data_IF_355427043942
#
_entry.id   IF_355427043942
#
_cell.length_a   1.000
_cell.length_b   1.000
_cell.length_c   1.000
_cell.angle_alpha   90.00
_cell.angle_beta   90.00
_cell.angle_gamma   90.00
#
_symmetry.space_group_name_H-M   'P 1'
#
loop_
_entity.id
_entity.type
_entity.pdbx_description
1 polymer ?
#
# COMPACT_ATOMS: atom_id res chain seq x y z
N UNK A 1 43.93 51.38 -21.62
CA UNK A 1 44.46 49.89 -20.58
C UNK A 1 44.02 49.35 -19.91
N UNK A 2 43.45 48.68 -18.85
CA UNK A 2 42.54 47.60 -18.85
C UNK A 2 42.49 47.98 -17.29
N UNK A 3 41.07 48.10 -16.89
CA UNK A 3 40.54 47.28 -15.48
C UNK A 3 39.55 48.01 -15.33
N UNK A 4 38.33 47.05 -14.56
CA UNK A 4 38.13 45.73 -14.44
C UNK A 4 36.98 45.39 -14.37
N UNK A 5 36.27 44.49 -14.66
CA UNK A 5 35.57 43.30 -13.92
C UNK A 5 34.39 43.85 -12.60
N UNK A 6 33.14 43.57 -12.77
CA UNK A 6 32.21 43.33 -11.95
C UNK A 6 31.10 42.10 -12.47
N UNK A 7 31.69 40.60 -12.18
CA UNK A 7 30.43 40.03 -12.85
C UNK A 7 29.22 39.71 -11.52
N UNK A 8 28.18 40.27 -12.35
CA UNK A 8 26.96 40.51 -11.79
C UNK A 8 25.75 38.66 -11.72
N UNK A 9 26.21 37.59 -10.96
CA UNK A 9 25.45 36.24 -11.41
C UNK A 9 24.21 37.06 -11.93
N UNK A 10 23.73 36.84 -12.85
CA UNK A 10 22.07 36.46 -13.10
C UNK A 10 21.75 35.65 -12.08
N UNK A 11 20.64 36.21 -11.34
CA UNK A 11 20.12 35.28 -10.78
C UNK A 11 18.99 34.77 -11.25
N UNK A 12 19.20 33.28 -11.97
CA UNK A 12 18.27 32.33 -12.57
C UNK A 12 17.03 32.11 -11.97
N UNK A 13 16.41 32.96 -11.41
CA UNK A 13 14.92 32.85 -10.33
C UNK A 13 13.87 32.17 -11.91
N UNK A 14 14.54 30.51 -11.55
CA UNK A 14 13.74 29.65 -12.41
C UNK A 14 12.08 29.76 -11.51
N UNK A 15 11.86 30.66 -12.29
CA UNK A 15 10.39 31.08 -12.47
C UNK A 15 9.49 29.52 -12.15
N UNK A 16 9.28 28.56 -11.18
CA UNK A 16 9.01 27.57 -10.71
C UNK A 16 7.45 28.06 -10.43
N UNK A 17 6.78 27.87 -11.71
CA UNK A 17 5.40 28.07 -12.02
C UNK A 17 4.21 27.85 -11.11
N UNK A 18 3.74 28.78 -10.49
CA UNK A 18 3.17 28.99 -9.16
C UNK A 18 2.14 27.76 -9.58
N UNK A 19 1.66 27.76 -10.58
CA UNK A 19 0.82 25.98 -10.61
C UNK A 19 1.52 25.12 -10.31
N UNK A 20 2.78 24.33 -9.99
CA UNK A 20 4.15 23.55 -9.84
C UNK A 20 4.13 23.23 -8.36
N UNK A 21 4.22 24.41 -7.73
CA UNK A 21 4.22 25.09 -6.24
C UNK A 21 2.74 24.86 -5.83
N UNK A 22 1.55 25.04 -6.34
CA UNK A 22 0.58 24.51 -5.43
C UNK A 22 -0.01 22.93 -6.02
N UNK A 23 0.52 22.46 -7.05
CA UNK A 23 0.29 21.10 -6.84
C UNK A 23 1.41 20.20 -5.70
N UNK A 24 2.43 20.56 -5.50
CA UNK A 24 3.09 19.77 -4.52
C UNK A 24 2.46 20.68 -3.00
N UNK A 25 1.94 21.76 -3.05
CA UNK A 25 1.33 21.68 -1.92
C UNK A 25 0.06 21.32 -1.49
N UNK A 26 -0.41 20.80 -2.99
CA UNK A 26 -1.90 19.97 -2.56
C UNK A 26 -1.16 18.70 -2.01
N UNK A 27 -0.24 18.07 -2.89
CA UNK A 27 0.46 17.34 -2.72
C UNK A 27 0.73 16.75 -1.34
N UNK A 28 1.26 17.49 -0.75
CA UNK A 28 1.79 17.64 0.72
C UNK A 28 0.65 17.87 1.19
N UNK A 29 -0.47 18.42 1.18
CA UNK A 29 -1.30 18.02 1.91
C UNK A 29 -2.24 16.97 2.18
N UNK A 30 -2.20 16.39 0.78
CA UNK A 30 -3.18 15.23 0.99
C UNK A 30 -2.32 13.93 1.53
N UNK A 31 -0.90 14.03 1.25
CA UNK A 31 -0.18 13.24 2.11
C UNK A 31 0.05 13.42 3.73
N UNK A 32 -0.21 14.66 4.32
CA UNK A 32 -0.30 15.05 5.60
C UNK A 32 -1.42 14.36 6.42
N UNK A 33 -2.69 14.96 5.37
CA UNK A 33 -4.18 13.75 5.83
C UNK A 33 -3.86 12.43 5.90
N UNK A 34 -3.06 11.90 4.83
CA UNK A 34 -2.44 10.24 5.12
C UNK A 34 -2.15 10.07 6.15
N UNK A 35 -0.83 10.62 7.11
CA UNK A 35 -0.59 10.46 8.18
C UNK A 35 -1.25 9.97 9.13
N UNK A 36 -2.55 10.19 8.94
CA UNK A 36 -3.18 9.91 10.34
C UNK A 36 -4.41 8.23 10.44
N UNK A 37 -3.80 7.68 8.83
CA UNK A 37 -5.01 6.35 9.07
C UNK A 37 -3.94 5.37 8.82
N UNK A 38 -2.87 5.16 9.55
CA UNK A 38 -2.23 4.20 9.68
C UNK A 38 -2.74 2.94 9.76
N UNK A 39 -3.01 1.93 9.19
CA UNK A 39 -3.81 0.65 9.48
C UNK A 39 -3.00 -0.07 10.88
N UNK A 40 -1.66 0.31 11.38
CA UNK A 40 -1.22 0.01 12.59
C UNK A 40 -0.94 0.99 13.77
N UNK A 41 -2.07 0.99 14.40
CA UNK A 41 -1.67 1.76 15.68
C UNK A 41 -0.40 1.06 16.68
N UNK A 42 0.51 0.00 16.40
CA UNK A 42 1.99 -0.46 16.66
C UNK A 42 3.31 -0.16 16.32
N UNK A 43 3.97 0.58 16.69
CA UNK A 43 5.15 0.54 15.45
C UNK A 43 6.06 -0.01 16.86
N UNK A 44 5.28 -1.22 17.34
CA UNK A 44 6.55 -1.73 18.06
C UNK A 44 7.31 -3.39 17.36
N UNK A 45 6.34 -3.71 16.11
CA UNK A 45 6.35 -4.79 15.56
C UNK A 45 5.23 -5.07 15.57
N UNK A 46 4.84 -6.53 14.70
CA UNK A 46 4.40 -7.52 14.38
C UNK A 46 4.58 -8.91 15.17
N UNK A 47 4.20 -9.46 15.97
CA UNK A 47 4.63 -10.75 16.66
C UNK A 47 4.60 -11.86 15.97
N UNK A 48 5.69 -12.31 15.38
CA UNK A 48 5.28 -13.73 14.16
C UNK A 48 4.65 -14.58 14.39
N UNK A 49 4.42 -15.06 15.76
CA UNK A 49 3.71 -16.14 15.96
C UNK A 49 2.07 -15.66 16.36
N UNK A 50 1.76 -15.04 16.27
CA UNK A 50 0.57 -13.86 16.47
C UNK A 50 0.35 -13.80 14.71
N UNK A 51 1.23 -13.35 14.21
CA UNK A 51 0.86 -13.09 12.68
C UNK A 51 0.31 -14.82 11.98
N UNK A 52 1.27 -15.36 12.06
CA UNK A 52 1.29 -16.99 11.76
C UNK A 52 -0.38 -17.52 12.29
N UNK A 53 -0.15 -17.33 13.55
CA UNK A 53 -1.89 -17.96 13.85
C UNK A 53 -3.25 -17.00 13.51
N UNK A 54 -3.26 -15.93 12.98
CA UNK A 54 -4.34 -15.38 12.41
C UNK A 54 -4.21 -15.70 11.16
N UNK A 55 -3.25 -15.42 10.23
CA UNK A 55 -3.05 -16.18 9.00
C UNK A 55 -3.33 -17.18 8.47
N UNK A 56 -2.91 -18.35 9.70
CA UNK A 56 -3.43 -20.33 9.58
C UNK A 56 -4.65 -20.05 9.86
N UNK A 57 -5.17 -19.37 10.92
CA UNK A 57 -6.77 -19.65 10.96
C UNK A 57 -7.61 -18.83 10.47
N UNK A 58 -7.48 -17.78 9.22
CA UNK A 58 -8.22 -17.42 8.42
C UNK A 58 -9.28 -18.49 7.87
N UNK A 59 -10.43 -18.81 7.92
CA UNK A 59 -11.41 -19.22 7.34
C UNK A 59 -11.20 -19.50 5.53
N UNK A 60 -12.11 -20.83 5.03
CA UNK A 60 -12.15 -21.13 3.77
C UNK A 60 -12.95 -20.31 2.95
N UNK A 61 -14.24 -20.09 3.84
CA UNK A 61 -15.12 -19.23 3.33
C UNK A 61 -16.22 -18.45 4.38
N UNK A 62 -15.41 -16.94 4.27
CA UNK A 62 -15.68 -16.35 4.90
C UNK A 62 -16.83 -15.24 4.46
N UNK A 63 -17.88 -15.08 4.78
CA UNK A 63 -18.86 -13.96 4.68
C UNK A 63 -17.99 -12.69 5.55
N UNK A 64 -17.63 -12.03 4.24
CA UNK A 64 -16.78 -11.00 4.40
C UNK A 64 -17.84 -9.94 4.90
N UNK A 65 -19.26 -9.75 5.07
CA UNK A 65 -20.09 -8.93 6.31
C UNK A 65 -19.60 -9.21 7.29
N UNK A 66 -19.62 -10.54 7.53
CA UNK A 66 -19.70 -11.20 9.68
C UNK A 66 -18.50 -10.85 9.93
N UNK A 67 -17.08 -10.66 9.45
CA UNK A 67 -16.20 -10.14 9.88
C UNK A 67 -16.05 -9.26 10.42
N UNK A 68 -15.85 -8.66 11.71
CA UNK A 68 -15.38 -7.02 12.30
C UNK A 68 -14.55 -6.69 11.71
N UNK A 69 -14.62 -4.77 10.89
CA UNK A 69 -13.60 -4.09 10.50
C UNK A 69 -12.43 -3.98 11.40
N UNK A 70 -12.06 -4.19 12.67
CA UNK A 70 -10.93 -4.30 13.40
C UNK A 70 -10.11 -5.56 12.85
N UNK A 71 -11.09 -6.51 12.74
CA UNK A 71 -10.09 -7.82 12.14
C UNK A 71 -9.23 -7.67 10.80
N UNK A 72 -10.11 -7.02 10.15
CA UNK A 72 -9.67 -6.83 9.12
C UNK A 72 -8.83 -5.87 8.87
N UNK A 73 -8.19 -4.95 9.80
CA UNK A 73 -7.84 -3.63 10.01
C UNK A 73 -6.13 -4.48 10.57
N UNK A 74 -6.43 -5.21 11.50
CA UNK A 74 -5.36 -5.76 12.04
C UNK A 74 -4.51 -7.24 11.01
N UNK A 75 -5.35 -7.77 9.96
CA UNK A 75 -4.75 -8.55 8.73
C UNK A 75 -4.23 -7.60 7.67
N UNK A 76 -4.44 -6.05 7.21
CA UNK A 76 -3.81 -5.18 6.64
C UNK A 76 -3.01 -4.87 7.48
N UNK A 77 -2.54 -4.90 8.19
CA UNK A 77 -1.65 -4.58 9.29
C UNK A 77 -0.41 -5.39 8.74
N UNK A 78 -0.58 -6.42 9.35
CA UNK A 78 0.04 -7.60 8.96
C UNK A 78 0.69 -7.77 7.54
N UNK A 79 0.40 -7.18 6.48
CA UNK A 79 0.51 -7.00 5.21
C UNK A 79 1.03 -5.69 4.81
N UNK A 80 0.82 -5.28 5.43
CA UNK A 80 1.81 -3.89 5.53
C UNK A 80 2.95 -4.00 5.85
N UNK A 81 3.14 -4.29 7.34
CA UNK A 81 4.68 -5.12 8.23
C UNK A 81 5.69 -5.95 7.05
N UNK A 82 4.38 -6.80 6.30
CA UNK A 82 5.40 -7.27 5.62
C UNK A 82 5.60 -6.66 3.97
N UNK A 83 5.48 -5.68 3.88
CA UNK A 83 5.81 -4.74 2.58
C UNK A 83 5.03 -5.43 1.05
N UNK A 84 3.73 -6.34 1.69
CA UNK A 84 2.82 -6.54 0.96
C UNK A 84 2.21 -5.34 0.07
N UNK A 85 1.45 -4.85 1.05
CA UNK A 85 0.27 -3.84 0.86
C UNK A 85 1.27 -2.32 1.47
N UNK A 86 1.19 -1.14 0.22
CA UNK A 86 1.38 0.14 1.04
C UNK A 86 0.47 0.54 1.34
N UNK A 87 0.64 1.77 2.00
CA UNK A 87 -0.60 3.28 2.57
C UNK A 87 -1.50 3.28 1.61
N UNK A 88 -1.52 3.79 0.25
CA UNK A 88 -2.14 3.71 -0.62
C UNK A 88 -2.98 2.50 -0.95
N UNK A 89 -2.36 1.22 -0.38
CA UNK A 89 -3.48 -0.56 -1.19
C UNK A 89 -3.23 -0.60 -2.13
N UNK A 90 -1.38 -0.69 -2.36
CA UNK A 90 -1.20 -0.92 -3.84
C UNK A 90 -0.15 -2.15 -3.03
N UNK A 91 -0.44 -3.29 -4.03
CA UNK A 91 0.53 -4.75 -3.77
C UNK A 91 1.43 -5.48 -4.26
N UNK A 92 1.89 -5.07 -3.67
CA UNK A 92 3.98 -5.56 -4.44
C UNK A 92 3.75 -6.77 -3.85
N UNK A 93 4.63 -8.02 -4.87
CA UNK A 93 5.01 -9.15 -4.30
C UNK A 93 6.15 -9.23 -5.25
N UNK A 94 6.52 -8.45 -5.98
CA UNK A 94 8.49 -8.29 -6.43
C UNK A 94 8.71 -9.05 -5.52
N UNK A 95 9.74 -8.80 -4.64
CA UNK A 95 10.31 -9.39 -3.64
C UNK A 95 9.86 -11.11 -3.52
N UNK A 96 8.28 -11.17 -3.54
CA UNK A 96 8.38 -13.43 -3.09
C UNK A 96 8.35 -13.47 -4.26
N UNK A 97 7.70 -12.78 -5.35
CA UNK A 97 8.28 -13.85 -7.04
C UNK A 97 9.67 -14.04 -7.16
N UNK A 98 10.87 -12.90 -6.96
CA UNK A 98 12.20 -12.99 -6.91
C UNK A 98 13.01 -14.07 -5.72
N UNK A 99 12.50 -14.43 -4.83
CA UNK A 99 12.31 -15.25 -3.97
C UNK A 99 12.06 -16.84 -4.50
N UNK A 100 11.56 -16.44 -5.29
CA UNK A 100 10.65 -17.95 -5.72
C UNK A 100 9.44 -18.62 -4.68
N UNK A 101 9.27 -17.92 -3.58
CA UNK A 101 8.41 -18.17 -2.82
C UNK A 101 6.85 -18.63 -3.15
N UNK A 102 6.39 -17.53 -3.84
CA UNK A 102 5.25 -17.47 -4.95
C UNK A 102 5.84 -17.66 -6.22
N UNK A 103 4.85 -18.48 -6.88
CA UNK A 103 4.92 -18.25 -8.40
C UNK A 103 4.14 -17.54 -9.07
N UNK A 104 4.88 -15.96 -9.78
CA UNK A 104 4.02 -15.45 -10.05
C UNK A 104 3.61 -15.84 -11.81
N UNK A 105 3.83 -16.61 -12.50
CA UNK A 105 2.60 -17.10 -13.43
C UNK A 105 1.12 -17.62 -12.32
N UNK A 106 1.68 -17.89 -11.61
CA UNK A 106 0.26 -18.59 -11.04
C UNK A 106 -0.84 -17.69 -10.01
N UNK A 107 -0.39 -16.39 -9.51
CA UNK A 107 -0.71 -15.60 -8.84
C UNK A 107 -1.05 -14.94 -9.17
N UNK A 108 -0.39 -13.51 -9.90
CA UNK A 108 -0.24 -12.41 -10.31
C UNK A 108 -1.65 -12.03 -11.48
N UNK A 109 -1.82 -13.17 -11.93
CA UNK A 109 -3.21 -13.26 -12.57
C UNK A 109 -5.07 -12.91 -11.62
N UNK A 110 -4.67 -13.89 -10.70
CA UNK A 110 -5.71 -14.55 -9.74
C UNK A 110 -5.35 -12.48 -9.10
N UNK A 111 -4.33 -12.34 -8.10
CA UNK A 111 -4.72 -11.15 -7.24
C UNK A 111 -4.96 -10.13 -8.22
N UNK A 112 -4.98 -9.57 -9.67
CA UNK A 112 -5.20 -9.14 -10.57
C UNK A 112 -6.79 -8.98 -10.63
N UNK A 113 -7.65 -10.09 -10.45
CA UNK A 113 -8.99 -10.08 -10.33
C UNK A 113 -9.44 -9.86 -9.75
N UNK A 114 -8.92 -10.17 -8.12
CA UNK A 114 -8.99 -9.92 -6.84
C UNK A 114 -9.23 -8.21 -6.39
N UNK A 115 -8.36 -8.02 -7.37
CA UNK A 115 -8.19 -6.36 -7.04
C UNK A 115 -9.37 -5.56 -8.36
N UNK A 116 -9.88 -6.32 -8.98
CA UNK A 116 -11.18 -6.10 -9.80
C UNK A 116 -12.37 -6.03 -9.24
N UNK A 117 -12.45 -6.84 -8.62
CA UNK A 117 -13.63 -7.35 -8.04
C UNK A 117 -13.86 -6.62 -6.39
N UNK A 118 -13.05 -6.32 -5.71
CA UNK A 118 -13.13 -5.72 -4.78
C UNK A 118 -13.06 -3.58 -5.39
N UNK A 119 -13.02 -3.66 -6.44
CA UNK A 119 -12.51 -1.91 -6.54
C UNK A 119 -13.70 -1.27 -6.30
N UNK A 120 -14.91 -1.24 -5.55
CA UNK A 120 -16.25 -0.86 -5.53
C UNK A 120 -15.95 -0.36 -4.25
N UNK A 121 -15.19 -1.48 -2.81
CA UNK A 121 -14.82 -0.85 -1.31
C UNK A 121 -14.12 -0.17 -1.49
N UNK A 122 -14.75 1.00 -0.70
CA UNK A 122 -13.47 2.01 -0.38
C UNK A 122 -13.57 2.46 1.32
N UNK A 123 -13.67 1.24 2.24
CA UNK A 123 -13.45 1.06 3.14
C UNK A 123 -11.62 0.62 3.03
N UNK A 124 -10.67 1.14 3.08
CA UNK A 124 -9.25 0.74 3.04
C UNK A 124 -8.76 -1.30 3.44
N UNK A 125 -9.21 -1.34 4.25
CA UNK A 125 -9.20 -2.65 5.55
C UNK A 125 -9.61 -3.23 5.41
N UNK A 126 -11.41 -3.01 4.73
CA UNK A 126 -12.15 -4.31 3.67
C UNK A 126 -11.59 -4.19 3.00
N UNK A 127 -11.22 -3.00 1.71
CA UNK A 127 -10.74 -3.86 0.30
C UNK A 127 -9.67 -4.18 0.00
N UNK A 128 -8.40 -4.34 0.91
CA UNK A 128 -7.27 -4.90 1.15
C UNK A 128 -7.55 -6.64 1.60
N UNK A 129 -8.31 -6.92 2.95
CA UNK A 129 -9.23 -7.87 3.19
C UNK A 129 -9.63 -8.77 2.37
N UNK A 130 -10.56 -8.33 1.59
CA UNK A 130 -11.45 -8.80 0.29
C UNK A 130 -10.51 -9.38 -0.84
N UNK A 131 -9.38 -8.44 -1.31
CA UNK A 131 -8.72 -9.05 -2.18
C UNK A 131 -7.83 -10.10 -2.04
N UNK A 132 -7.01 -9.85 -0.51
CA UNK A 132 -6.44 -11.76 0.03
C UNK A 132 -7.20 -12.14 0.28
N UNK A 133 -8.41 -12.37 0.69
CA UNK A 133 -9.79 -13.28 0.77
C UNK A 133 -10.05 -13.84 -0.53
N UNK A 134 -10.28 -13.22 -1.17
CA UNK A 134 -10.75 -13.90 -3.10
C UNK A 134 -9.01 -14.62 -3.40
N UNK A 135 -8.28 -13.87 -3.79
CA UNK A 135 -6.74 -14.68 -3.62
C UNK A 135 -6.79 -15.89 -3.12
N UNK A 136 -6.73 -15.80 -1.79
CA UNK A 136 -6.72 -17.07 -1.12
C UNK A 136 -8.32 -17.86 -2.13
N UNK A 137 -9.47 -18.19 -2.25
CA UNK A 137 -10.26 -18.40 -3.11
C UNK A 137 -9.64 -19.27 -4.00
N UNK A 138 -9.32 -18.60 -4.69
CA UNK A 138 -8.80 -18.35 -6.02
C UNK A 138 -7.72 -19.70 -5.64
N UNK A 139 -6.61 -19.83 -4.89
CA UNK A 139 -5.83 -20.51 -4.74
C UNK A 139 -6.56 -21.79 -4.13
N UNK A 140 -7.31 -21.90 -3.06
CA UNK A 140 -8.22 -23.38 -2.45
C UNK A 140 -9.36 -24.14 -3.49
N UNK A 141 -9.91 -22.95 -4.37
CA UNK A 141 -9.97 -23.77 -5.40
C UNK A 141 -9.98 -24.78 -6.41
N UNK A 142 -8.25 -24.83 -6.97
CA UNK A 142 -7.44 -25.02 -7.44
C UNK A 142 -6.45 -26.32 -6.48
#
# INVERSE_FOLDING_TARGET
>A
MVSSTSLMPGKMYLRLVPHLACIIFILEIQFRISESNSPCPHNEGIDEDIAEAILSDWPANVDLSSVKRSHKCYVTCILYYYNIVSYSGEISLDKYYDTGVIDELAVAPKINRCRYESRMETDYCSRIFAIFNCLRQEILAN
#
